data_IF_774526946543
#
_entry.id   IF_774526946543
#
_cell.length_a   1.000
_cell.length_b   1.000
_cell.length_c   1.000
_cell.angle_alpha   90.00
_cell.angle_beta   90.00
_cell.angle_gamma   90.00
#
_symmetry.space_group_name_H-M   'P 1'
#
loop_
_entity.id
_entity.type
_entity.pdbx_description
1 polymer ?
#
# COMPACT_ATOMS: atom_id res chain seq x y z
N UNK A 1 22.02 14.72 -0.51
CA UNK A 1 20.56 13.11 -0.86
C UNK A 1 18.90 13.68 -0.29
N UNK A 2 18.35 13.39 -1.10
CA UNK A 2 17.33 14.18 -1.22
C UNK A 2 16.36 13.63 0.28
N UNK A 3 15.29 14.19 0.58
CA UNK A 3 14.48 13.95 2.10
C UNK A 3 13.40 12.73 1.77
N UNK A 4 12.85 12.26 0.35
CA UNK A 4 12.54 10.97 0.04
C UNK A 4 13.46 9.68 0.35
N UNK A 5 14.69 9.82 -0.27
CA UNK A 5 16.01 8.82 0.06
C UNK A 5 16.21 8.95 1.88
N UNK A 6 16.00 9.57 2.10
CA UNK A 6 16.66 9.85 3.70
C UNK A 6 15.26 8.93 4.42
N UNK A 7 13.74 9.32 4.00
CA UNK A 7 12.77 8.96 4.39
C UNK A 7 12.50 7.30 4.53
N UNK A 8 12.96 6.78 2.94
CA UNK A 8 12.52 5.49 3.01
C UNK A 8 14.03 4.60 3.15
N UNK A 9 14.80 4.98 2.95
CA UNK A 9 16.15 4.50 3.19
C UNK A 9 16.82 4.66 4.30
N UNK A 10 17.05 5.29 5.11
CA UNK A 10 17.85 5.48 6.52
C UNK A 10 17.73 3.99 7.59
N UNK A 11 18.32 3.36 7.32
CA UNK A 11 18.97 2.32 8.02
C UNK A 11 19.25 3.28 9.65
N UNK A 12 19.17 4.32 9.90
CA UNK A 12 19.13 4.74 11.26
C UNK A 12 18.02 3.80 11.65
N UNK A 13 18.32 2.82 12.37
CA UNK A 13 18.63 2.72 13.78
C UNK A 13 19.46 1.57 13.78
N UNK A 14 20.31 0.86 14.27
CA UNK A 14 20.98 -0.60 14.96
C UNK A 14 19.65 -0.59 16.24
N UNK A 15 18.50 -0.38 16.36
CA UNK A 15 17.61 -0.78 17.42
C UNK A 15 18.47 -1.38 18.05
N UNK A 16 18.54 -1.06 19.77
CA UNK A 16 18.85 -2.02 20.64
C UNK A 16 17.78 -2.58 21.11
N UNK A 17 16.81 -2.33 20.55
CA UNK A 17 15.58 -2.41 21.34
C UNK A 17 14.39 -3.08 21.02
N UNK A 18 13.09 -3.64 20.53
CA UNK A 18 12.43 -3.83 20.06
C UNK A 18 11.07 -2.77 20.30
N UNK A 19 10.92 -1.89 20.83
CA UNK A 19 10.27 -0.85 21.09
C UNK A 19 11.01 0.32 20.05
N UNK A 20 12.66 0.92 19.58
CA UNK A 20 12.91 1.60 18.33
C UNK A 20 12.28 1.12 17.52
N UNK A 21 11.94 -0.56 16.95
CA UNK A 21 11.55 -0.78 15.79
C UNK A 21 10.16 -0.62 15.60
N UNK A 22 9.70 -0.56 16.68
CA UNK A 22 7.91 -0.54 16.84
C UNK A 22 7.54 0.90 16.25
N UNK A 23 8.38 1.89 16.90
CA UNK A 23 8.72 3.49 17.02
C UNK A 23 8.90 3.80 15.78
N UNK A 24 9.89 2.90 14.92
CA UNK A 24 10.29 3.36 13.21
C UNK A 24 8.81 2.78 12.79
N UNK A 25 8.69 1.79 12.60
CA UNK A 25 7.36 1.35 11.97
C UNK A 25 5.81 2.42 12.02
N UNK A 26 5.62 2.93 13.00
CA UNK A 26 4.59 3.85 13.76
C UNK A 26 4.73 5.21 12.86
N UNK A 27 6.21 5.68 13.23
CA UNK A 27 6.28 6.62 12.64
C UNK A 27 6.09 7.16 10.61
N UNK A 28 6.00 5.76 10.54
CA UNK A 28 5.70 5.97 8.49
C UNK A 28 4.53 5.51 8.54
N UNK A 29 3.48 4.56 9.41
CA UNK A 29 2.23 4.46 9.69
C UNK A 29 1.27 5.39 8.91
N UNK A 30 1.59 7.02 9.19
CA UNK A 30 0.76 8.06 8.50
C UNK A 30 1.18 8.15 7.08
N UNK A 31 2.33 8.10 6.93
CA UNK A 31 2.81 8.27 5.14
C UNK A 31 1.92 6.95 4.87
N UNK A 32 1.92 5.86 5.18
CA UNK A 32 1.29 4.79 4.42
C UNK A 32 -0.15 4.93 4.36
N UNK A 33 -0.97 4.72 5.34
CA UNK A 33 -2.03 5.27 5.27
C UNK A 33 -2.49 6.84 4.23
N UNK A 34 -1.61 7.50 4.45
CA UNK A 34 -1.84 8.46 3.45
C UNK A 34 -1.55 8.33 2.00
N UNK A 35 -1.10 7.24 1.74
CA UNK A 35 -0.57 6.91 0.34
C UNK A 35 -1.69 6.44 -0.21
N UNK A 36 -1.90 5.30 0.71
CA UNK A 36 -3.18 3.96 0.40
C UNK A 36 -4.28 5.21 0.32
N UNK A 37 -4.46 5.55 1.37
CA UNK A 37 -5.92 6.49 1.25
C UNK A 37 -5.92 7.78 -0.20
N UNK A 38 -4.79 8.37 -0.49
CA UNK A 38 -4.88 9.13 -1.13
C UNK A 38 -5.33 7.91 -2.77
N UNK A 39 -4.48 6.69 -2.88
CA UNK A 39 -4.59 5.64 -3.94
C UNK A 39 -6.24 5.21 -3.86
N UNK A 40 -6.72 4.90 -2.81
CA UNK A 40 -8.00 4.50 -2.46
C UNK A 40 -9.28 5.28 -3.28
N UNK A 41 -8.78 6.88 -2.74
CA UNK A 41 -9.86 8.05 -3.00
C UNK A 41 -9.69 7.90 -4.81
N UNK A 42 -8.65 8.12 -5.37
CA UNK A 42 -8.24 8.15 -6.58
C UNK A 42 -9.09 6.90 -7.26
N UNK A 43 -8.97 5.95 -6.74
CA UNK A 43 -9.64 4.79 -7.43
C UNK A 43 -11.39 4.77 -7.65
N UNK A 44 -11.82 5.21 -6.47
CA UNK A 44 -12.64 5.80 -6.16
C UNK A 44 -13.66 6.74 -7.04
N UNK A 45 -12.66 7.85 -7.14
CA UNK A 45 -13.50 8.82 -8.00
C UNK A 45 -13.58 8.01 -9.68
N UNK A 46 -12.11 7.44 -10.39
CA UNK A 46 -12.52 6.81 -11.83
C UNK A 46 -13.43 5.62 -11.85
N UNK A 47 -13.73 5.12 -10.26
CA UNK A 47 -15.28 4.42 -10.62
C UNK A 47 -16.21 4.91 -10.53
N UNK A 48 -16.26 6.27 -9.74
CA UNK A 48 -17.33 6.82 -10.15
C UNK A 48 -17.65 7.38 -11.40
N UNK A 49 -16.86 7.91 -12.23
CA UNK A 49 -16.64 8.32 -13.44
C UNK A 49 -17.22 7.57 -14.34
N UNK A 50 -16.93 6.61 -14.07
CA UNK A 50 -16.73 5.10 -15.48
C UNK A 50 -18.69 4.66 -14.71
N UNK A 51 -19.19 4.51 -13.83
CA UNK A 51 -20.33 4.59 -13.47
C UNK A 51 -21.81 5.76 -14.21
N UNK A 52 -20.93 6.88 -14.30
CA UNK A 52 -21.68 7.82 -14.53
C UNK A 52 -21.78 8.01 -16.36
N UNK A 53 -20.90 7.26 -17.08
CA UNK A 53 -20.83 6.86 -18.35
C UNK A 53 -21.74 5.46 -19.01
N UNK A 54 -22.41 5.93 -20.04
CA UNK A 54 -22.68 4.44 -20.70
C UNK A 54 -21.43 4.04 -21.47
N UNK A 55 -20.74 2.58 -21.36
CA UNK A 55 -21.33 1.39 -20.51
C UNK A 55 -21.39 1.68 -19.31
N UNK A 56 -22.96 1.50 -18.41
CA UNK A 56 -22.23 2.13 -16.97
C UNK A 56 -21.68 0.75 -16.21
N UNK A 57 -20.39 0.99 -15.46
CA UNK A 57 -20.01 0.11 -14.95
C UNK A 57 -20.59 0.10 -13.06
N UNK A 58 -20.98 -1.12 -12.83
CA UNK A 58 -21.01 -1.14 -11.23
C UNK A 58 -20.17 -1.32 -10.10
N UNK A 59 -20.32 -0.54 -8.99
CA UNK A 59 -19.51 0.17 -8.50
C UNK A 59 -19.93 -1.26 -7.21
N UNK A 60 -18.99 -1.84 -7.17
CA UNK A 60 -18.31 -2.82 -5.81
C UNK A 60 -17.46 -2.14 -4.83
N UNK A 61 -18.00 -1.86 -3.81
CA UNK A 61 -17.33 -0.74 -2.46
C UNK A 61 -17.29 -1.57 -1.46
N UNK A 62 -15.85 -2.10 -1.06
CA UNK A 62 -15.67 -3.04 0.45
C UNK A 62 -14.36 -2.37 1.09
N UNK A 63 -14.61 -1.17 0.92
CA UNK A 63 -13.50 0.07 2.13
C UNK A 63 -13.13 -0.12 2.68
N UNK A 64 -14.13 -0.11 3.83
CA UNK A 64 -14.01 -0.26 5.37
C UNK A 64 -13.39 -2.06 5.54
N UNK A 65 -13.43 -2.68 4.87
CA UNK A 65 -12.48 -4.07 4.69
C UNK A 65 -11.37 -3.87 4.45
N UNK A 66 -11.15 -3.68 2.62
CA UNK A 66 -9.97 -3.12 2.42
C UNK A 66 -8.97 -2.32 3.48
N UNK A 67 -9.37 -1.26 4.19
CA UNK A 67 -8.69 -0.11 4.55
C UNK A 67 -7.90 -1.27 6.19
N UNK A 68 -9.20 -1.72 6.84
CA UNK A 68 -8.69 -2.95 7.75
C UNK A 68 -7.50 -3.39 7.19
N UNK A 69 -7.86 -4.35 6.78
CA UNK A 69 -6.88 -5.28 5.74
C UNK A 69 -5.41 -4.76 5.45
N UNK A 70 -5.52 -3.67 5.02
CA UNK A 70 -3.93 -2.98 4.57
C UNK A 70 -3.46 -2.49 6.02
N UNK A 71 -4.22 -1.76 6.81
CA UNK A 71 -3.42 -1.78 8.25
C UNK A 71 -2.92 -3.20 8.89
N UNK A 72 -3.78 -4.61 8.78
CA UNK A 72 -3.34 -5.88 9.64
C UNK A 72 -2.07 -5.83 8.83
N UNK A 73 -2.03 -5.89 7.30
CA UNK A 73 -0.80 -6.11 7.05
C UNK A 73 0.03 -5.30 7.32
N UNK A 74 0.20 -4.33 7.21
CA UNK A 74 1.26 -3.01 7.52
C UNK A 74 2.03 -3.57 8.79
N UNK A 75 0.54 -3.78 9.71
CA UNK A 75 1.65 -3.97 11.29
C UNK A 75 1.84 -5.80 11.29
N UNK A 76 1.61 -6.62 10.14
CA UNK A 76 2.45 -7.60 10.09
C UNK A 76 4.01 -7.75 9.84
N UNK A 77 4.07 -6.74 8.92
CA UNK A 77 5.70 -6.21 8.52
C UNK A 77 6.47 -5.64 10.14
N UNK A 78 5.93 -4.98 11.08
CA UNK A 78 6.74 -4.58 12.20
C UNK A 78 6.95 -6.25 12.94
N UNK A 79 5.88 -6.94 12.76
CA UNK A 79 6.38 -8.30 13.75
C UNK A 79 6.88 -9.21 12.93
N UNK A 80 7.37 -9.23 11.44
CA UNK A 80 7.99 -9.75 10.68
C UNK A 80 9.26 -9.29 10.85
N UNK A 81 10.29 -7.84 10.91
CA UNK A 81 11.31 -6.93 10.96
C UNK A 81 11.64 -7.77 12.58
N UNK A 82 10.95 -7.70 13.40
CA UNK A 82 11.45 -8.12 14.69
C UNK A 82 11.52 -9.54 15.11
N UNK A 83 10.54 -10.46 14.54
CA UNK A 83 10.93 -11.69 14.35
C UNK A 83 12.50 -12.36 13.27
N UNK A 84 12.14 -11.43 12.17
CA UNK A 84 13.96 -11.36 11.55
C UNK A 84 14.76 -11.33 12.25
N UNK A 85 14.81 -9.99 13.27
CA UNK A 85 16.19 -9.74 14.21
C UNK A 85 16.44 -10.69 15.17
N UNK A 86 15.32 -11.85 15.38
CA UNK A 86 15.98 -12.53 16.75
C UNK A 86 16.59 -13.76 16.26
N UNK A 87 16.28 -14.07 14.80
CA UNK A 87 16.72 -14.82 13.84
C UNK A 87 18.15 -14.62 13.44
N UNK A 88 18.25 -13.62 12.82
CA UNK A 88 19.55 -13.08 12.02
C UNK A 88 20.53 -12.03 13.05
N UNK A 89 20.02 -11.86 14.02
CA UNK A 89 20.94 -10.96 14.77
C UNK A 89 20.90 -9.49 14.22
N UNK A 90 22.25 -8.99 14.42
CA UNK A 90 22.25 -7.52 14.03
C UNK A 90 22.43 -7.13 13.08
N UNK A 91 22.99 -8.32 11.98
CA UNK A 91 23.34 -7.90 10.16
C UNK A 91 21.69 -7.90 9.79
N UNK A 92 20.64 -8.65 10.29
CA UNK A 92 19.72 -8.29 9.55
C UNK A 92 18.81 -7.12 9.69
N UNK A 93 19.50 -6.45 10.09
CA UNK A 93 18.93 -4.73 10.60
C UNK A 93 18.32 -3.70 8.93
N UNK A 94 19.21 -4.55 7.80
CA UNK A 94 18.37 -3.62 7.31
C UNK A 94 16.89 -4.14 6.51
N UNK A 95 16.55 -5.71 7.08
CA UNK A 95 15.64 -5.89 6.41
C UNK A 95 13.59 -5.13 7.01
N UNK A 96 13.67 -4.63 7.82
CA UNK A 96 12.90 -3.57 8.66
C UNK A 96 12.67 -2.47 6.97
N UNK A 97 13.35 -1.70 6.70
CA UNK A 97 13.55 -0.82 5.66
C UNK A 97 13.12 -1.47 4.14
N UNK A 98 13.68 -2.78 4.01
CA UNK A 98 13.12 -3.29 3.18
C UNK A 98 11.83 -4.10 2.51
N UNK A 99 11.34 -4.60 4.07
CA UNK A 99 10.04 -5.31 3.82
C UNK A 99 9.01 -3.68 3.88
N UNK A 100 9.07 -2.66 4.44
CA UNK A 100 7.94 -1.22 4.08
C UNK A 100 8.48 -0.93 3.19
N UNK A 101 9.47 -0.77 2.36
CA UNK A 101 9.45 -0.65 0.53
C UNK A 101 8.51 -1.37 0.34
N UNK A 102 9.02 -3.02 0.13
CA UNK A 102 7.89 -3.35 -1.12
C UNK A 102 6.87 -3.54 -0.40
N UNK A 103 6.36 -3.75 0.77
CA UNK A 103 5.29 -3.87 1.46
C UNK A 103 4.21 -2.43 0.96
N UNK A 104 4.96 -1.19 1.28
CA UNK A 104 4.63 -0.10 0.72
C UNK A 104 4.13 0.08 -0.76
N UNK A 105 5.08 -0.30 -1.82
CA UNK A 105 4.88 -0.53 -3.09
C UNK A 105 3.68 -1.21 -3.32
N UNK A 106 3.97 -2.52 -2.96
CA UNK A 106 3.06 -3.87 -3.39
C UNK A 106 1.51 -3.02 -2.67
N UNK A 107 1.32 -2.47 -1.47
CA UNK A 107 -0.42 -1.61 -1.44
C UNK A 107 -0.67 -1.11 -1.77
N UNK A 108 0.01 -0.23 -2.39
CA UNK A 108 -0.24 1.24 -3.42
C UNK A 108 -0.39 0.99 -4.84
N UNK A 109 0.37 -0.65 -5.29
CA UNK A 109 0.07 -1.31 -6.46
C UNK A 109 -1.69 -1.77 -6.61
N UNK A 110 -1.74 -2.18 -5.19
CA UNK A 110 -2.80 -3.06 -5.14
C UNK A 110 -4.38 -2.36 -5.36
N UNK A 111 -4.19 -1.03 -4.48
CA UNK A 111 -5.03 -0.38 -4.06
C UNK A 111 -5.63 0.25 -5.57
N UNK A 112 -4.43 0.51 -6.83
CA UNK A 112 -4.45 1.07 -8.12
C UNK A 112 -5.03 -0.11 -9.29
N UNK A 113 -4.45 -1.14 -8.46
CA UNK A 113 -5.10 -2.30 -9.91
C UNK A 113 -6.91 -2.34 -10.30
N UNK A 114 -7.61 -2.32 -9.43
CA UNK A 114 -8.94 -1.61 -9.88
C UNK A 114 -9.26 -0.76 -11.17
N UNK A 115 -8.24 0.37 -11.50
CA UNK A 115 -8.51 1.15 -12.06
C UNK A 115 -7.95 0.78 -13.20
N UNK A 116 -6.96 0.17 -13.80
CA UNK A 116 -6.34 -0.48 -15.28
C UNK A 116 -7.63 -1.85 -15.75
N UNK A 117 -8.03 -2.55 -14.73
CA UNK A 117 -8.61 -3.52 -14.98
C UNK A 117 -10.61 -3.21 -15.33
N UNK A 118 -10.50 -2.18 -14.82
CA UNK A 118 -12.24 -1.37 -14.97
C UNK A 118 -12.33 -0.50 -16.29
N UNK A 119 -11.11 0.30 -16.44
CA UNK A 119 -10.90 0.36 -17.87
C UNK A 119 -10.71 -0.42 -18.94
N UNK A 120 -10.13 -1.47 -18.89
CA UNK A 120 -10.12 -2.28 -19.79
C UNK A 120 -11.96 -3.44 -20.22
N UNK A 121 -12.36 -3.18 -18.90
CA UNK A 121 -13.40 -3.96 -18.91
C UNK A 121 -14.71 -2.92 -19.45
N UNK A 122 -14.47 -1.37 -18.76
CA UNK A 122 -15.75 -0.79 -19.76
C UNK A 122 -15.24 -0.70 -21.47
N UNK A 123 -13.63 -0.46 -21.59
CA UNK A 123 -13.42 -0.01 -23.15
C UNK A 123 -14.37 -1.70 -23.70
N UNK A 124 -13.79 -2.64 -23.96
CA UNK A 124 -14.78 -4.27 -23.80
C UNK A 124 -16.20 -3.78 -23.97
N UNK A 125 -16.53 -3.64 -22.99
CA UNK A 125 -18.13 -3.32 -23.30
C UNK A 125 -18.74 -2.28 -24.10
N UNK A 126 -17.94 -0.86 -24.36
CA UNK A 126 -18.18 0.20 -25.34
C UNK A 126 -17.47 -0.67 -26.85
N UNK A 127 -16.66 -1.05 -26.86
CA UNK A 127 -16.36 -1.85 -28.35
C UNK A 127 -17.54 -2.60 -28.55
N UNK A 128 -18.09 -4.36 -27.77
CA UNK A 128 -19.16 -4.71 -27.92
C UNK A 128 -20.30 -4.08 -28.38
N UNK A 129 -21.01 -3.03 -27.88
CA UNK A 129 -22.03 -2.56 -28.20
C UNK A 129 -21.97 -1.13 -29.66
N UNK A 130 -20.81 -1.06 -30.14
CA UNK A 130 -20.46 -0.67 -31.12
C UNK A 130 -20.73 -1.66 -32.90
N UNK A 131 -20.68 -2.61 -32.11
CA UNK A 131 -19.96 -3.49 -33.50
C UNK A 131 -21.65 -4.33 -33.57
#
# INVERSE_FOLDING_TARGET
MSALRRYFFDTVYYPRSAWRVVAWWERRRLSYNAAVGACGLLTLAVFAILGMLPPRAALVVVVPAYALAANVCYSLGALADLAARRVGGPDWAPIGPTLFRYGFVFSVGLTLLPIPVAMLGWLLRLLARTA
#
